data_IF_558887351150
#
_entry.id   IF_558887351150
#
_cell.length_a   1.000
_cell.length_b   1.000
_cell.length_c   1.000
_cell.angle_alpha   90.00
_cell.angle_beta   90.00
_cell.angle_gamma   90.00
#
_symmetry.space_group_name_H-M   'P 1'
#
loop_
_entity.id
_entity.type
_entity.pdbx_description
1 polymer ?
#
# COMPACT_ATOMS: atom_id res chain seq x y z
N UNK A 1 -5.18 -30.26 29.25
CA UNK A 1 -6.13 -29.51 29.31
C UNK A 1 -6.28 -28.48 28.38
N UNK A 2 -5.14 -27.94 28.14
CA UNK A 2 -5.03 -26.63 27.74
C UNK A 2 -5.57 -26.89 26.07
N UNK A 3 -4.56 -28.37 25.55
CA UNK A 3 -4.83 -28.17 24.34
C UNK A 3 -6.36 -28.87 24.19
N UNK A 4 -7.03 -29.82 24.20
CA UNK A 4 -8.84 -29.79 24.09
C UNK A 4 -9.40 -28.71 24.21
N UNK A 5 -9.49 -27.16 24.74
CA UNK A 5 -10.19 -25.97 24.63
C UNK A 5 -9.94 -25.50 23.44
N UNK A 6 -8.47 -25.57 22.95
CA UNK A 6 -7.89 -24.88 21.91
C UNK A 6 -8.36 -25.57 20.68
N UNK A 7 -8.53 -26.71 20.43
CA UNK A 7 -8.85 -27.42 19.48
C UNK A 7 -11.01 -27.46 19.72
N UNK A 8 -11.15 -27.29 19.89
CA UNK A 8 -12.33 -26.91 20.40
C UNK A 8 -12.60 -25.87 19.61
N UNK A 9 -12.36 -24.76 20.09
CA UNK A 9 -12.05 -23.26 19.89
C UNK A 9 -11.89 -23.31 18.23
N UNK A 10 -11.13 -24.02 17.90
CA UNK A 10 -10.77 -23.87 16.23
C UNK A 10 -11.48 -24.87 14.91
N UNK A 11 -12.02 -25.66 16.05
CA UNK A 11 -12.93 -26.31 15.32
C UNK A 11 -14.28 -25.49 15.12
N UNK A 12 -15.06 -25.10 16.11
CA UNK A 12 -15.97 -24.14 16.14
C UNK A 12 -15.75 -23.14 15.22
N UNK A 13 -14.75 -22.45 15.63
CA UNK A 13 -14.07 -21.01 14.27
C UNK A 13 -14.08 -21.77 13.11
N UNK A 14 -13.64 -22.64 12.43
CA UNK A 14 -13.59 -23.02 11.42
C UNK A 14 -14.52 -23.57 11.09
N UNK A 15 -15.53 -23.81 11.32
CA UNK A 15 -17.33 -24.60 11.11
C UNK A 15 -18.20 -23.18 11.14
N UNK A 16 -17.88 -21.94 11.32
CA UNK A 16 -18.84 -21.31 11.58
C UNK A 16 -17.90 -20.20 10.54
N UNK A 17 -16.61 -20.45 10.15
CA UNK A 17 -16.11 -19.61 8.45
C UNK A 17 -16.71 -20.13 7.75
N UNK A 18 -16.94 -21.94 7.92
CA UNK A 18 -17.75 -22.68 6.33
C UNK A 18 -18.71 -22.05 6.49
N UNK A 19 -19.70 -22.13 7.46
CA UNK A 19 -20.80 -21.76 6.97
C UNK A 19 -21.13 -20.86 6.68
N UNK A 20 -20.22 -19.18 7.06
CA UNK A 20 -20.34 -17.67 6.57
C UNK A 20 -19.83 -17.98 5.18
N UNK A 21 -19.14 -18.47 5.11
CA UNK A 21 -18.97 -18.60 3.27
C UNK A 21 -19.78 -19.37 2.55
N UNK A 22 -20.39 -20.79 2.96
CA UNK A 22 -21.05 -21.66 2.49
C UNK A 22 -23.01 -20.89 2.56
N UNK A 23 -22.68 -20.43 3.27
CA UNK A 23 -24.54 -19.70 3.13
C UNK A 23 -24.79 -18.38 2.06
N UNK A 24 -23.06 -17.28 2.29
CA UNK A 24 -23.20 -16.62 1.11
C UNK A 24 -22.09 -16.73 0.28
N UNK A 25 -22.27 -17.79 -0.75
CA UNK A 25 -21.08 -17.98 -1.97
C UNK A 25 -21.02 -16.50 -2.53
N UNK A 26 -19.50 -16.43 -3.10
CA UNK A 26 -19.24 -15.02 -3.74
C UNK A 26 -20.02 -15.97 -4.93
N UNK A 27 -20.74 -14.85 -5.83
CA UNK A 27 -21.07 -15.09 -7.18
C UNK A 27 -20.18 -14.43 -8.20
N UNK A 28 -19.92 -15.06 -9.40
CA UNK A 28 -18.87 -14.71 -10.54
C UNK A 28 -19.60 -12.95 -10.59
N UNK A 29 -20.67 -12.58 -10.91
CA UNK A 29 -21.21 -11.26 -11.04
C UNK A 29 -20.98 -10.26 -10.13
N UNK A 30 -20.41 -10.78 -8.88
CA UNK A 30 -19.96 -9.88 -8.08
C UNK A 30 -18.59 -9.69 -7.99
N UNK A 31 -17.90 -10.42 -8.15
CA UNK A 31 -16.62 -10.40 -8.05
C UNK A 31 -16.15 -9.91 -9.79
N UNK A 32 -16.82 -9.94 -11.26
CA UNK A 32 -17.02 -9.13 -12.04
C UNK A 32 -17.28 -7.32 -11.49
N UNK A 33 -18.01 -7.29 -10.79
CA UNK A 33 -18.58 -6.19 -10.70
C UNK A 33 -17.21 -5.39 -9.73
N UNK A 34 -17.04 -6.10 -9.00
CA UNK A 34 -15.65 -5.52 -8.02
C UNK A 34 -14.31 -5.02 -9.13
N UNK A 35 -14.23 -6.26 -10.08
CA UNK A 35 -13.18 -6.08 -11.15
C UNK A 35 -13.59 -4.69 -11.92
N UNK A 36 -14.37 -4.64 -12.51
CA UNK A 36 -14.82 -3.29 -13.46
C UNK A 36 -14.76 -2.07 -12.24
N UNK A 37 -15.33 -2.07 -11.09
CA UNK A 37 -14.47 -1.22 -10.40
C UNK A 37 -13.13 -0.63 -10.05
N UNK A 38 -12.45 -1.48 -9.97
CA UNK A 38 -11.17 -1.37 -9.96
C UNK A 38 -10.40 -0.98 -11.62
N UNK A 39 -10.98 -1.35 -12.27
CA UNK A 39 -10.34 -1.61 -13.84
C UNK A 39 -10.98 0.01 -14.13
N UNK A 40 -11.97 0.38 -13.68
CA UNK A 40 -12.70 2.11 -14.12
C UNK A 40 -11.36 3.01 -13.24
N UNK A 41 -11.45 2.51 -11.79
CA UNK A 41 -10.96 3.37 -10.94
C UNK A 41 -9.37 3.85 -11.29
N UNK A 42 -8.46 2.81 -11.79
CA UNK A 42 -7.36 2.68 -12.78
C UNK A 42 -7.51 3.14 -14.06
N UNK A 43 -8.21 3.34 -14.61
CA UNK A 43 -8.46 3.86 -16.00
C UNK A 43 -7.54 4.87 -16.05
N UNK A 44 -6.25 5.12 -17.14
CA UNK A 44 -6.03 6.34 -17.35
C UNK A 44 -4.72 6.81 -16.47
N UNK A 45 -4.82 6.12 -15.25
CA UNK A 45 -3.86 6.57 -14.25
C UNK A 45 -2.45 6.17 -14.05
N UNK A 46 -1.47 6.99 -13.36
CA UNK A 46 -0.27 6.33 -13.47
C UNK A 46 0.28 5.50 -12.01
N UNK A 47 1.30 4.88 -12.31
CA UNK A 47 1.80 4.56 -11.05
C UNK A 47 3.53 4.98 -11.15
N UNK A 48 4.19 5.23 -9.73
CA UNK A 48 5.10 5.37 -9.67
C UNK A 48 6.25 4.55 -8.82
N UNK A 49 7.46 4.17 -9.21
CA UNK A 49 8.55 4.06 -7.72
C UNK A 49 9.03 5.08 -7.38
N UNK A 50 8.89 5.28 -6.18
CA UNK A 50 9.01 5.80 -5.52
C UNK A 50 10.24 6.14 -4.57
N UNK A 51 11.00 6.95 -4.95
CA UNK A 51 12.90 6.49 -3.90
C UNK A 51 12.41 7.47 -2.88
N UNK A 52 12.85 7.30 -1.27
CA UNK A 52 12.89 7.92 -0.59
C UNK A 52 14.13 8.32 0.43
N UNK A 53 14.46 9.41 1.10
CA UNK A 53 15.43 9.65 1.48
C UNK A 53 14.78 10.41 3.00
N UNK A 54 14.97 9.26 4.12
CA UNK A 54 14.31 9.97 5.28
C UNK A 54 15.30 10.86 6.16
N UNK A 55 15.43 11.89 6.93
CA UNK A 55 16.54 12.33 7.95
C UNK A 55 15.52 12.62 9.06
N UNK A 56 16.31 13.21 9.85
CA UNK A 56 16.32 13.18 11.08
C UNK A 56 16.23 15.20 11.60
N UNK A 57 16.87 15.70 10.26
CA UNK A 57 16.65 17.28 10.57
C UNK A 57 16.40 17.66 8.75
N UNK A 58 15.85 18.81 8.72
CA UNK A 58 15.62 19.63 7.96
C UNK A 58 17.26 20.16 6.57
N UNK A 59 18.64 20.31 7.48
CA UNK A 59 19.48 20.07 7.51
C UNK A 59 19.82 19.33 6.21
N UNK A 60 20.12 18.20 6.87
CA UNK A 60 20.50 16.83 6.45
C UNK A 60 19.52 16.49 4.45
N UNK A 61 18.42 16.68 5.25
CA UNK A 61 17.19 16.81 4.19
C UNK A 61 17.91 18.01 2.85
N UNK A 62 18.46 18.99 3.05
CA UNK A 62 18.51 20.03 2.24
C UNK A 62 20.21 19.78 1.50
N UNK A 63 21.14 18.83 2.35
CA UNK A 63 22.30 18.34 2.08
C UNK A 63 22.32 17.37 1.13
N UNK A 64 20.86 16.58 1.31
CA UNK A 64 21.01 15.46 0.30
C UNK A 64 20.15 15.86 -1.07
N UNK A 65 19.25 17.32 -0.84
CA UNK A 65 18.97 17.88 -2.03
C UNK A 65 20.16 18.48 -2.57
N UNK A 66 21.09 18.75 -2.08
CA UNK A 66 22.23 19.65 -3.17
C UNK A 66 22.88 18.80 -3.48
N UNK A 67 23.35 17.74 -3.02
CA UNK A 67 24.36 16.43 -3.89
C UNK A 67 23.57 15.85 -4.75
N UNK A 68 21.59 16.04 -4.97
CA UNK A 68 21.33 15.29 -5.98
C UNK A 68 21.26 17.26 -7.01
N UNK A 69 21.21 17.98 -6.47
CA UNK A 69 21.39 19.15 -7.68
C UNK A 69 23.05 18.58 -8.10
N UNK A 70 23.95 18.41 -7.40
CA UNK A 70 24.73 18.01 -7.86
C UNK A 70 25.32 16.74 -8.49
N UNK A 71 24.09 16.35 -9.34
CA UNK A 71 24.11 15.12 -9.95
C UNK A 71 24.83 14.10 -9.13
N UNK A 72 24.98 13.79 -7.81
CA UNK A 72 24.89 12.18 -7.52
C UNK A 72 24.12 11.52 -7.61
N UNK A 73 24.17 9.81 -7.75
CA UNK A 73 23.10 9.06 -7.96
C UNK A 73 22.19 9.36 -6.51
N UNK A 74 21.20 8.93 -6.86
CA UNK A 74 20.05 9.05 -5.60
C UNK A 74 20.33 7.94 -4.87
N UNK A 75 20.47 6.70 -5.41
CA UNK A 75 21.37 5.73 -4.70
C UNK A 75 22.58 5.71 -3.65
N UNK A 76 23.87 6.71 -3.99
CA UNK A 76 24.41 7.14 -3.26
C UNK A 76 24.19 7.85 -2.10
N UNK A 77 23.82 9.13 -2.90
CA UNK A 77 22.74 9.69 -1.51
C UNK A 77 21.95 9.41 -0.45
N UNK A 78 20.80 8.04 -0.93
CA UNK A 78 20.21 8.02 0.04
C UNK A 78 21.17 6.58 1.19
N UNK A 79 22.38 6.07 0.38
CA UNK A 79 22.92 5.68 1.62
C UNK A 79 23.58 6.44 2.65
N UNK A 80 24.11 7.78 1.92
CA UNK A 80 24.55 8.23 2.49
C UNK A 80 23.85 9.23 4.14
N UNK A 81 22.54 9.65 3.54
CA UNK A 81 21.89 10.40 4.35
C UNK A 81 20.14 9.91 5.04
N UNK A 82 20.12 8.66 4.55
CA UNK A 82 18.83 7.71 4.61
C UNK A 82 19.23 7.27 6.38
N UNK A 83 18.43 7.83 7.05
CA UNK A 83 18.15 6.91 8.40
C UNK A 83 17.55 5.80 8.51
N UNK A 84 16.89 5.35 7.37
CA UNK A 84 16.22 4.02 7.40
C UNK A 84 17.23 3.20 7.26
N UNK A 85 17.28 1.84 7.97
CA UNK A 85 18.40 0.94 7.59
C UNK A 85 17.82 0.15 6.61
N UNK A 86 16.62 -0.54 6.09
CA UNK A 86 16.08 -0.77 4.74
C UNK A 86 15.78 -0.34 3.84
N UNK A 87 15.88 1.35 3.95
CA UNK A 87 16.30 1.98 2.84
C UNK A 87 17.68 2.39 2.38
N UNK A 88 18.43 2.31 3.38
CA UNK A 88 20.03 1.61 3.24
C UNK A 88 20.47 0.99 2.24
N UNK A 89 19.80 -0.12 2.09
CA UNK A 89 20.23 -1.22 2.26
C UNK A 89 19.22 -1.32 0.80
N UNK A 90 18.42 -0.99 0.59
CA UNK A 90 17.92 -0.84 -1.33
C UNK A 90 18.34 0.57 -1.50
N UNK A 91 19.10 1.18 -1.47
CA UNK A 91 19.62 2.56 -1.54
C UNK A 91 18.54 3.58 -1.81
N UNK A 92 17.78 3.64 -1.50
CA UNK A 92 16.45 4.17 -0.97
C UNK A 92 15.16 3.91 -2.00
N UNK A 93 15.17 3.06 -2.83
CA UNK A 93 14.07 2.60 -3.86
C UNK A 93 13.80 1.56 -3.75
N UNK A 94 12.37 1.51 -3.43
CA UNK A 94 11.64 0.05 -3.15
C UNK A 94 11.34 -0.69 -4.06
N UNK A 95 11.18 -1.81 -4.70
CA UNK A 95 10.67 -2.77 -5.93
C UNK A 95 9.23 -2.28 -5.82
N UNK A 96 8.41 -1.92 -5.12
CA UNK A 96 7.17 -1.67 -5.73
C UNK A 96 6.60 -0.16 -6.00
N UNK A 97 5.68 -0.11 -6.89
CA UNK A 97 4.81 0.99 -7.14
C UNK A 97 4.02 1.44 -6.45
N UNK A 98 3.61 2.66 -6.82
CA UNK A 98 2.36 3.06 -5.98
C UNK A 98 1.53 3.82 -6.87
N UNK A 99 0.24 3.72 -6.96
CA UNK A 99 -0.35 4.17 -8.01
C UNK A 99 -0.45 5.73 -7.46
N UNK A 100 -0.35 6.88 -8.10
CA UNK A 100 -0.72 7.98 -8.16
C UNK A 100 -2.24 8.64 -7.48
N UNK A 101 -3.11 7.39 -7.95
CA UNK A 101 -4.55 7.81 -7.34
C UNK A 101 -4.64 7.38 -6.10
N UNK A 102 -4.07 6.57 -5.39
CA UNK A 102 -3.96 5.94 -3.83
C UNK A 102 -3.66 6.68 -3.42
N UNK A 103 -2.11 7.48 -4.16
CA UNK A 103 -1.30 8.30 -3.13
C UNK A 103 -2.23 9.52 -2.66
N UNK A 104 -2.47 10.25 -3.57
CA UNK A 104 -4.01 11.09 -3.40
C UNK A 104 -4.82 11.57 -2.22
N UNK A 105 -5.33 9.74 -1.90
CA UNK A 105 -6.36 9.23 -0.58
C UNK A 105 -5.40 9.39 0.60
N UNK A 106 -4.38 8.60 0.13
CA UNK A 106 -3.46 8.31 1.48
C UNK A 106 -2.35 8.88 2.17
N UNK A 107 -2.14 9.97 1.01
CA UNK A 107 -0.72 10.67 1.32
C UNK A 107 -0.82 12.11 0.62
N UNK A 108 -1.82 12.73 0.56
CA UNK A 108 -2.28 14.13 -0.27
C UNK A 108 -1.19 14.99 -0.22
N UNK A 109 -0.28 15.28 0.64
CA UNK A 109 0.84 16.34 0.88
C UNK A 109 2.17 15.54 0.00
N UNK A 110 2.22 14.60 -0.08
CA UNK A 110 3.23 13.99 -1.06
C UNK A 110 2.81 13.34 -2.36
N UNK A 111 1.47 13.35 -2.90
CA UNK A 111 0.77 13.29 -3.69
C UNK A 111 0.85 14.78 -4.66
N UNK A 112 0.72 15.79 -4.20
CA UNK A 112 0.89 16.86 -4.48
C UNK A 112 2.65 17.30 -4.83
N UNK A 113 3.28 16.96 -3.98
CA UNK A 113 4.95 17.52 -4.46
C UNK A 113 5.15 16.37 -5.10
N UNK A 114 4.72 15.04 -5.81
CA UNK A 114 5.32 14.31 -6.57
C UNK A 114 4.42 14.15 -7.58
N UNK A 115 3.25 14.14 -8.28
CA UNK A 115 2.41 14.30 -9.04
C UNK A 115 2.95 14.79 -10.43
N UNK A 116 3.61 15.68 -10.37
CA UNK A 116 3.48 16.61 -11.71
C UNK A 116 5.61 16.01 -12.00
N UNK A 117 6.40 15.45 -11.11
CA UNK A 117 7.51 14.89 -11.13
C UNK A 117 7.34 14.07 -12.31
N UNK A 118 8.61 13.94 -13.30
CA UNK A 118 8.94 13.24 -14.10
C UNK A 118 9.77 12.19 -13.67
N UNK A 119 10.35 10.96 -14.43
CA UNK A 119 11.32 9.48 -14.37
C UNK A 119 12.37 10.72 -13.79
N UNK A 120 12.98 10.60 -13.20
CA UNK A 120 14.70 11.26 -12.43
C UNK A 120 14.98 12.57 -11.57
N UNK A 121 13.52 13.10 -11.99
CA UNK A 121 13.05 14.25 -10.43
C UNK A 121 12.83 13.92 -9.26
N UNK A 122 13.44 15.02 -8.41
CA UNK A 122 13.25 14.65 -7.16
C UNK A 122 12.22 15.87 -6.58
N UNK A 123 11.63 15.61 -5.41
CA UNK A 123 11.53 16.70 -4.59
C UNK A 123 12.47 18.24 -4.03
N UNK A 124 12.29 19.25 -4.79
CA UNK A 124 13.31 20.33 -4.37
C UNK A 124 13.16 20.93 -2.85
N UNK A 125 11.97 20.63 -2.20
CA UNK A 125 12.07 20.58 -0.66
C UNK A 125 11.32 19.91 -0.01
N UNK A 126 12.31 19.59 1.32
CA UNK A 126 12.34 18.39 1.76
C UNK A 126 10.41 18.24 2.50
N UNK A 127 9.96 17.12 2.24
CA UNK A 127 8.48 17.12 3.32
C UNK A 127 8.66 16.85 4.84
N UNK A 128 8.08 17.42 5.79
CA UNK A 128 8.02 17.29 6.74
C UNK A 128 7.13 16.77 7.65
N UNK A 129 6.59 15.65 8.49
CA UNK A 129 6.15 14.91 8.88
C UNK A 129 6.80 13.95 10.49
N UNK A 130 5.73 13.88 11.28
CA UNK A 130 6.02 12.94 12.69
C UNK A 130 7.61 12.81 13.51
N UNK A 131 7.99 14.43 12.84
CA UNK A 131 9.27 14.52 13.57
C UNK A 131 10.41 14.39 12.55
N UNK A 132 10.52 13.46 11.34
CA UNK A 132 11.28 13.41 10.53
C UNK A 132 11.31 14.75 8.96
N UNK A 133 11.86 14.58 8.16
CA UNK A 133 12.27 14.84 6.96
C UNK A 133 12.28 13.92 6.30
N UNK A 134 11.92 14.07 4.75
CA UNK A 134 11.86 13.04 3.77
C UNK A 134 12.07 14.16 1.71
N UNK A 135 12.85 13.63 1.37
CA UNK A 135 13.26 13.52 -0.11
C UNK A 135 12.72 12.59 -1.16
N UNK A 136 11.82 12.43 -1.97
CA UNK A 136 11.59 11.72 -2.51
C UNK A 136 11.86 12.05 -4.05
N UNK A 137 12.25 11.10 -4.76
CA UNK A 137 12.40 10.60 -6.27
C UNK A 137 11.71 10.12 -6.98
N UNK A 138 11.38 10.00 -8.05
CA UNK A 138 10.80 9.19 -9.24
C UNK A 138 11.64 8.54 -9.64
N UNK A 139 11.66 7.18 -9.57
CA UNK A 139 12.87 6.53 -10.23
C UNK A 139 12.25 5.87 -11.75
N UNK A 140 10.90 5.34 -11.44
CA UNK A 140 10.22 5.00 -12.78
C UNK A 140 8.72 5.90 -12.55
N UNK A 141 8.16 5.85 -13.49
CA UNK A 141 6.61 6.30 -13.50
C UNK A 141 6.28 5.94 -15.07
N UNK A 142 4.79 5.07 -14.80
CA UNK A 142 4.22 4.30 -15.76
C UNK A 142 2.81 4.34 -15.75
N UNK A 143 2.27 4.09 -16.69
CA UNK A 143 0.88 3.61 -17.09
C UNK A 143 0.33 2.69 -15.98
N UNK A 144 -0.79 2.89 -14.94
CA UNK A 144 -0.90 1.47 -14.67
C UNK A 144 -1.54 0.49 -15.11
N UNK A 145 -1.10 -1.08 -15.27
CA UNK A 145 -1.79 -1.59 -15.77
C UNK A 145 -2.68 -2.89 -14.61
N UNK A 146 -3.85 -2.54 -15.09
CA UNK A 146 -4.61 -3.51 -14.36
C UNK A 146 -4.96 -4.73 -15.29
N UNK A 147 -4.43 -6.23 -14.06
CA UNK A 147 -4.54 -7.28 -14.91
C UNK A 147 -6.28 -7.95 -15.27
N UNK A 148 -5.77 -8.28 -16.57
CA UNK A 148 -7.19 -9.50 -16.67
C UNK A 148 -8.15 -9.89 -15.31
N UNK A 149 -9.39 -9.59 -15.78
CA UNK A 149 -10.26 -10.30 -15.06
C UNK A 149 -9.85 -11.86 -14.66
N UNK A 150 -9.26 -12.55 -15.61
CA UNK A 150 -9.13 -14.53 -14.81
C UNK A 150 -8.06 -14.19 -14.22
N UNK A 151 -7.20 -13.21 -14.34
CA UNK A 151 -5.51 -13.00 -13.38
C UNK A 151 -6.13 -12.76 -12.01
N UNK A 152 -7.21 -11.93 -12.12
CA UNK A 152 -7.60 -10.97 -10.28
C UNK A 152 -8.40 -12.32 -9.95
N UNK A 153 -9.87 -12.97 -10.77
CA UNK A 153 -10.53 -13.60 -9.99
C UNK A 153 -10.07 -14.61 -8.98
N UNK A 154 -9.45 -14.83 -8.33
CA UNK A 154 -8.88 -15.72 -7.46
C UNK A 154 -8.88 -14.95 -6.12
N UNK A 155 -7.74 -13.80 -6.65
CA UNK A 155 -7.93 -12.75 -5.56
C UNK A 155 -8.82 -11.69 -4.50
N UNK A 156 -10.02 -11.53 -6.31
CA UNK A 156 -11.14 -10.72 -5.64
C UNK A 156 -12.16 -11.79 -4.95
N UNK A 157 -12.14 -12.90 -5.20
CA UNK A 157 -12.99 -14.15 -4.58
C UNK A 157 -12.28 -14.09 -3.11
N UNK A 158 -11.44 -14.39 -2.82
CA UNK A 158 -10.65 -14.47 -1.11
C UNK A 158 -11.30 -13.48 -1.19
N UNK A 159 -10.71 -11.95 -0.76
CA UNK A 159 -11.07 -10.67 -0.33
C UNK A 159 -13.05 -10.40 -0.36
N UNK A 160 -13.49 -10.82 -1.31
CA UNK A 160 -14.89 -10.60 -0.83
C UNK A 160 -15.44 -12.10 0.15
N UNK A 161 -14.69 -13.04 0.11
CA UNK A 161 -15.03 -13.79 1.63
C UNK A 161 -14.57 -13.67 2.58
N UNK A 162 -13.42 -13.12 2.69
CA UNK A 162 -12.86 -12.29 3.80
C UNK A 162 -13.20 -11.30 4.28
N UNK A 163 -13.84 -10.15 3.54
CA UNK A 163 -14.79 -9.09 4.05
C UNK A 163 -16.02 -10.01 4.79
N UNK A 164 -16.73 -10.64 4.17
CA UNK A 164 -18.04 -11.43 4.32
C UNK A 164 -17.61 -12.29 5.72
N UNK A 165 -16.86 -12.51 6.06
CA UNK A 165 -16.48 -13.66 7.15
C UNK A 165 -15.90 -12.37 8.47
N UNK A 166 -15.48 -10.98 7.98
CA UNK A 166 -15.06 -10.07 8.88
C UNK A 166 -16.75 -9.24 9.42
N UNK A 167 -17.65 -9.03 8.26
CA UNK A 167 -19.01 -8.37 8.52
C UNK A 167 -19.89 -9.33 9.39
N UNK A 168 -19.44 -10.40 9.25
CA UNK A 168 -20.27 -11.65 10.48
C UNK A 168 -19.50 -11.74 11.66
N UNK A 169 -18.40 -11.51 11.55
CA UNK A 169 -17.70 -11.17 12.97
C UNK A 169 -18.24 -10.03 13.49
N UNK A 170 -18.46 -8.97 12.86
CA UNK A 170 -18.62 -7.62 13.17
C UNK A 170 -20.36 -7.72 13.47
N UNK A 171 -21.00 -8.56 13.27
CA UNK A 171 -22.63 -8.65 13.56
C UNK A 171 -22.87 -9.39 14.95
N UNK A 172 -21.71 -10.37 14.81
CA UNK A 172 -21.89 -10.87 16.46
C UNK A 172 -21.38 -10.27 17.47
N UNK A 173 -20.45 -9.27 17.01
CA UNK A 173 -19.91 -8.30 18.58
C UNK A 173 -20.94 -7.65 18.69
N UNK A 174 -21.43 -6.84 17.95
CA UNK A 174 -22.83 -6.05 18.03
C UNK A 174 -24.31 -6.33 18.48
N UNK A 175 -24.14 -8.11 18.51
CA UNK A 175 -25.66 -8.44 19.34
C UNK A 175 -25.08 -9.39 20.80
N UNK A 176 -23.94 -9.67 20.91
CA UNK A 176 -23.08 -9.78 21.95
C UNK A 176 -23.09 -8.49 23.55
N UNK A 177 -22.70 -7.61 22.79
CA UNK A 177 -22.89 -6.56 23.75
C UNK A 177 -24.49 -5.68 23.66
N UNK A 178 -25.30 -6.42 23.41
CA UNK A 178 -26.54 -5.69 23.64
C UNK A 178 -27.47 -6.85 25.03
N UNK A 179 -26.51 -7.51 25.41
CA UNK A 179 -27.11 -8.36 26.10
C UNK A 179 -26.15 -7.91 27.89
#
# INVERSE_FOLDING_TARGET
>A
KQDWATFQDNLLTRAFLAAVVGSHPVTPEETQAVYNDVSQHYKGSQEVQLGEIVTRSNEDAQKAIDALKAKKSFKSVASQYTIDPAGKAAGGIPKSYVALKDLEQSAPPLYAAVKDLKKGQYTTTPLQGNGIFAVFYINDKRAVKVPSFKELEPELVQRLQEDRVEAAIGSLYQKATIK
#
